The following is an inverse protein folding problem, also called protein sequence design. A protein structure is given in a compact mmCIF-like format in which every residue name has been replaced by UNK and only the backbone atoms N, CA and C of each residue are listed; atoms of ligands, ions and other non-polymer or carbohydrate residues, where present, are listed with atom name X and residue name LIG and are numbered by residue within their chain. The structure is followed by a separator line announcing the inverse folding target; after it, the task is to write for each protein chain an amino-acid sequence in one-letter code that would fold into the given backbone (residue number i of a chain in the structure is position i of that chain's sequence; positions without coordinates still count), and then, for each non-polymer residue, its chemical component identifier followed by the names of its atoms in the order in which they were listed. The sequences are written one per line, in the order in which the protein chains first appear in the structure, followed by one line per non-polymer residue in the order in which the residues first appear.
data_IF_278654501454
#
_entry.id   IF_278654501454
#
_cell.length_a   1.000
_cell.length_b   1.000
_cell.length_c   1.000
_cell.angle_alpha   90.00
_cell.angle_beta   90.00
_cell.angle_gamma   90.00
#
_symmetry.space_group_name_H-M   'P 1'
#
loop_
_entity.id
_entity.type
_entity.pdbx_description
1 polymer ?
#
# COMPACT_ATOMS: atom_id res chain seq x y z
N UNK A 1 2.61 -6.47 -14.47
CA UNK A 1 3.59 -5.90 -13.14
C UNK A 1 4.51 -7.08 -12.62
N UNK A 2 5.41 -7.08 -11.73
CA UNK A 2 6.33 -8.05 -10.76
C UNK A 2 5.07 -8.23 -9.92
N UNK A 3 4.96 -9.62 -9.26
CA UNK A 3 3.98 -10.02 -8.06
C UNK A 3 5.32 -9.57 -7.05
N UNK A 4 5.20 -9.06 -5.92
CA UNK A 4 6.02 -9.26 -4.42
C UNK A 4 6.68 -10.54 -4.25
N UNK A 5 7.51 -10.74 -4.19
CA UNK A 5 8.46 -12.38 -3.59
C UNK A 5 8.17 -12.39 -1.63
N UNK A 6 8.29 -13.71 -1.18
CA UNK A 6 8.50 -13.74 0.33
C UNK A 6 9.25 -12.60 0.99
N UNK A 7 10.76 -13.03 0.38
CA UNK A 7 12.20 -12.18 0.53
C UNK A 7 11.42 -10.80 0.44
N UNK A 8 10.94 -9.91 -0.23
CA UNK A 8 10.69 -8.53 -0.80
C UNK A 8 9.57 -8.27 0.54
N UNK A 9 8.80 -8.90 0.81
CA UNK A 9 8.12 -9.07 1.85
C UNK A 9 8.30 -9.01 3.38
N UNK A 10 9.13 -10.20 3.68
CA UNK A 10 9.96 -9.61 4.59
C UNK A 10 10.64 -8.82 5.34
N UNK A 11 11.22 -8.02 3.84
CA UNK A 11 12.24 -6.72 3.69
C UNK A 11 11.27 -5.79 4.05
N UNK A 12 10.01 -5.04 3.42
CA UNK A 12 9.02 -4.21 3.90
C UNK A 12 8.43 -4.37 5.08
N UNK A 13 8.51 -5.59 5.76
CA UNK A 13 8.21 -5.66 7.63
C UNK A 13 9.03 -5.31 8.23
N UNK A 14 10.23 -5.94 8.02
CA UNK A 14 11.46 -5.46 9.15
C UNK A 14 11.62 -4.04 8.50
N UNK A 15 11.42 -3.32 7.26
CA UNK A 15 12.17 -1.64 7.34
C UNK A 15 10.85 -0.83 8.17
N UNK A 16 9.68 -1.32 8.37
CA UNK A 16 8.29 -0.54 9.22
C UNK A 16 8.03 -0.92 10.92
N UNK A 17 9.76 -2.08 11.14
CA UNK A 17 9.37 -2.39 12.20
C UNK A 17 9.09 -3.57 12.72
N UNK A 18 8.17 -4.54 11.84
CA UNK A 18 7.72 -5.66 12.08
C UNK A 18 8.10 -6.83 12.28
N UNK A 19 7.86 -7.72 13.14
CA UNK A 19 9.13 -8.93 12.80
C UNK A 19 8.40 -10.25 12.20
N UNK A 20 9.39 -10.13 10.79
CA UNK A 20 8.64 -11.15 9.36
C UNK A 20 8.09 -12.31 10.32
N UNK A 21 8.53 -13.00 11.18
CA UNK A 21 8.38 -14.50 11.55
C UNK A 21 6.78 -13.95 12.65
N UNK A 22 6.40 -13.42 12.77
CA UNK A 22 4.88 -13.20 13.04
C UNK A 22 3.64 -13.07 12.17
N UNK A 23 4.35 -13.14 10.51
CA UNK A 23 3.37 -13.17 9.61
C UNK A 23 3.36 -14.44 8.61
N UNK A 24 2.61 -14.86 7.44
CA UNK A 24 2.56 -15.24 6.38
C UNK A 24 2.43 -14.78 5.11
N UNK A 25 4.24 -14.79 5.06
CA UNK A 25 4.73 -14.23 3.56
C UNK A 25 3.86 -13.91 2.19
N UNK A 26 3.08 -15.11 1.97
CA UNK A 26 2.53 -15.30 0.77
C UNK A 26 0.92 -14.78 1.03
N UNK A 27 0.33 -14.73 2.52
CA UNK A 27 -0.94 -14.44 2.45
C UNK A 27 -0.68 -12.78 2.28
N UNK A 28 -0.02 -11.88 2.93
CA UNK A 28 0.68 -10.77 3.09
C UNK A 28 1.04 -10.23 1.69
N UNK A 29 1.86 -11.06 0.96
CA UNK A 29 2.02 -10.75 -0.36
C UNK A 29 0.66 -10.56 -0.73
N UNK A 30 -0.56 -11.35 -1.17
CA UNK A 30 -1.79 -11.19 -1.37
C UNK A 30 -2.51 -10.10 -1.29
N UNK A 31 -2.41 -9.92 -0.30
CA UNK A 31 -3.09 -8.69 0.16
C UNK A 31 -2.45 -7.09 -0.11
N UNK A 32 -1.28 -7.47 -0.32
CA UNK A 32 -0.53 -5.95 -1.03
C UNK A 32 -1.00 -5.90 -2.01
N UNK A 33 -0.65 -7.56 -2.85
CA UNK A 33 -1.22 -6.49 -4.23
C UNK A 33 -2.52 -6.43 -4.18
N UNK A 34 -3.59 -6.71 -3.81
CA UNK A 34 -4.85 -6.62 -3.64
C UNK A 34 -5.13 -4.83 -3.25
N UNK A 35 -4.56 -4.44 -2.11
CA UNK A 35 -4.35 -3.15 -2.31
C UNK A 35 -4.25 -2.00 -2.98
N UNK A 36 -2.74 -2.52 -3.57
CA UNK A 36 -2.25 -1.93 -4.84
C UNK A 36 -3.30 -1.87 -6.02
N UNK A 37 -3.27 -2.93 -6.43
CA UNK A 37 -4.68 -2.45 -7.45
C UNK A 37 -5.73 -1.59 -6.84
N UNK A 38 -6.35 -1.28 -5.80
CA UNK A 38 -7.30 -0.49 -4.60
C UNK A 38 -6.87 0.78 -5.11
N UNK A 39 -5.44 1.13 -5.01
CA UNK A 39 -4.81 2.12 -4.93
C UNK A 39 -4.66 2.52 -6.17
N UNK A 40 -4.28 1.94 -7.57
CA UNK A 40 -4.24 2.40 -8.43
C UNK A 40 -5.70 2.66 -9.33
N UNK A 41 -6.54 1.87 -8.42
CA UNK A 41 -7.58 2.48 -9.51
C UNK A 41 -8.32 3.75 -8.79
N UNK A 42 -7.95 3.90 -7.23
CA UNK A 42 -8.17 5.17 -6.79
C UNK A 42 -7.67 6.78 -7.50
N UNK A 43 -5.84 6.28 -8.12
CA UNK A 43 -4.83 6.95 -8.36
C UNK A 43 -5.36 7.46 -9.93
N UNK A 44 -6.59 6.50 -10.68
CA UNK A 44 -6.57 6.48 -11.80
C UNK A 44 -8.21 7.67 -11.73
N UNK A 45 -8.84 8.03 -10.48
CA UNK A 45 -10.14 8.46 -10.61
C UNK A 45 -9.66 9.87 -10.36
N UNK A 46 -8.52 10.00 -9.55
CA UNK A 46 -7.88 11.67 -8.79
C UNK A 46 -7.02 12.34 -10.34
N UNK A 47 -6.24 11.59 -11.07
CA UNK A 47 -5.76 12.25 -12.21
C UNK A 47 -7.12 12.32 -12.83
N UNK A 48 -8.18 11.70 -12.83
CA UNK A 48 -9.29 12.37 -13.81
C UNK A 48 -10.17 13.52 -13.44
N UNK A 49 -10.14 13.99 -11.94
CA UNK A 49 -10.44 15.21 -11.00
C UNK A 49 -9.24 16.19 -11.28
N UNK A 50 -10.11 17.36 -12.02
CA UNK A 50 -9.31 18.83 -12.03
C UNK A 50 -9.23 19.50 -10.51
N UNK A 51 -9.81 18.76 -9.36
CA UNK A 51 -10.07 19.10 -7.93
C UNK A 51 -8.68 18.98 -6.91
N UNK A 52 -8.45 18.98 -6.14
CA UNK A 52 -7.43 18.74 -5.06
C UNK A 52 -8.11 17.37 -4.44
N UNK A 53 -7.90 16.48 -4.26
CA UNK A 53 -8.35 15.67 -3.73
C UNK A 53 -8.61 15.48 -1.98
N UNK A 54 -7.87 16.27 -1.27
CA UNK A 54 -7.82 16.59 -0.12
C UNK A 54 -7.17 18.19 -0.17
N UNK A 55 -8.23 19.35 0.29
CA UNK A 55 -8.39 20.41 0.72
C UNK A 55 -7.48 20.42 2.68
N UNK A 56 -6.46 21.11 2.53
CA UNK A 56 -6.04 20.90 4.05
C UNK A 56 -7.44 21.81 5.04
N UNK A 57 -7.53 21.36 5.89
CA UNK A 57 -8.32 21.30 6.93
C UNK A 57 -7.27 21.69 8.27
N UNK A 58 -7.30 23.20 8.53
CA UNK A 58 -6.34 23.51 9.69
C UNK A 58 -6.59 22.97 10.66
N UNK A 59 -7.87 22.34 11.19
CA UNK A 59 -8.51 21.48 12.55
C UNK A 59 -8.02 20.60 12.65
N UNK A 60 -7.36 20.02 11.70
CA UNK A 60 -7.22 18.26 11.71
C UNK A 60 -5.54 18.14 11.71
N UNK A 61 -5.25 18.15 13.47
CA UNK A 61 -3.84 18.32 13.24
C UNK A 61 -2.86 17.00 12.83
#
# INVERSE_FOLDING_TARGET
MSTLGPEEVAALLSAVGLDPDDWDPAELAAMLESQKAGIDLLRERLDQTDEPALRFDPRWE
#
